data_IF_578183462669
#
_entry.id   IF_578183462669
#
_cell.length_a   1.000
_cell.length_b   1.000
_cell.length_c   1.000
_cell.angle_alpha   90.00
_cell.angle_beta   90.00
_cell.angle_gamma   90.00
#
_symmetry.space_group_name_H-M   'P 1'
#
loop_
_entity.id
_entity.type
_entity.pdbx_description
1 polymer ?
#
# COMPACT_ATOMS: atom_id res chain seq x y z
N UNK A 1 19.28 -29.96 -10.97
CA UNK A 1 18.02 -29.89 -10.63
C UNK A 1 17.41 -29.66 -11.73
N UNK A 2 16.34 -30.76 -12.33
CA UNK A 2 15.14 -30.18 -13.16
C UNK A 2 13.66 -30.01 -12.75
N UNK A 3 13.76 -29.09 -13.29
CA UNK A 3 12.19 -28.07 -12.54
C UNK A 3 11.48 -28.37 -13.86
N UNK A 4 10.03 -29.04 -13.40
CA UNK A 4 8.92 -29.34 -14.92
C UNK A 4 8.09 -28.68 -14.43
N UNK A 5 7.50 -28.00 -15.41
CA UNK A 5 6.27 -27.30 -15.39
C UNK A 5 5.31 -27.35 -15.86
N UNK A 6 3.85 -27.58 -15.11
CA UNK A 6 3.19 -27.43 -16.18
C UNK A 6 1.98 -27.19 -15.91
N UNK A 7 1.03 -26.81 -17.16
CA UNK A 7 0.18 -25.54 -16.86
C UNK A 7 -0.92 -25.84 -17.27
N UNK A 8 -1.97 -25.60 -16.42
CA UNK A 8 -3.30 -25.89 -16.59
C UNK A 8 -4.09 -24.92 -17.16
N UNK A 9 -5.10 -24.77 -17.74
CA UNK A 9 -5.94 -23.18 -18.11
C UNK A 9 -6.94 -22.85 -17.17
N UNK A 10 -7.25 -22.52 -16.29
CA UNK A 10 -8.20 -21.83 -15.75
C UNK A 10 -8.89 -20.45 -16.18
N UNK A 11 -10.44 -21.21 -16.55
CA UNK A 11 -11.57 -20.52 -17.20
C UNK A 11 -11.89 -19.30 -16.29
N UNK A 12 -11.56 -18.05 -17.01
CA UNK A 12 -11.81 -17.10 -16.03
C UNK A 12 -12.77 -16.77 -14.96
N UNK A 13 -14.04 -17.02 -15.66
CA UNK A 13 -14.94 -17.57 -14.32
C UNK A 13 -14.74 -18.06 -12.86
N UNK A 14 -13.67 -18.90 -13.07
CA UNK A 14 -13.15 -19.79 -12.34
C UNK A 14 -12.03 -18.72 -11.34
N UNK A 15 -11.52 -17.98 -12.15
CA UNK A 15 -10.28 -17.27 -11.47
C UNK A 15 -10.65 -16.17 -10.97
N UNK A 16 -11.28 -16.22 -10.33
CA UNK A 16 -11.82 -14.46 -9.52
C UNK A 16 -10.83 -14.18 -8.74
N UNK A 17 -10.68 -15.43 -7.59
CA UNK A 17 -9.26 -14.91 -6.69
C UNK A 17 -8.14 -13.96 -7.54
N UNK A 18 -7.43 -14.69 -8.38
CA UNK A 18 -6.38 -14.95 -9.36
C UNK A 18 -6.46 -13.67 -10.60
N UNK A 19 -8.25 -13.01 -10.63
CA UNK A 19 -8.16 -11.76 -11.38
C UNK A 19 -8.64 -11.09 -10.38
N UNK A 20 -8.57 -11.25 -9.08
CA UNK A 20 -8.75 -10.21 -8.38
C UNK A 20 -7.18 -9.47 -8.23
N UNK A 21 -6.58 -10.76 -7.22
CA UNK A 21 -5.36 -10.29 -7.48
C UNK A 21 -4.58 -9.66 -8.62
N UNK A 22 -4.67 -9.87 -9.86
CA UNK A 22 -4.15 -8.86 -10.90
C UNK A 22 -4.70 -7.77 -11.43
N UNK A 23 -5.80 -7.50 -10.85
CA UNK A 23 -6.28 -6.22 -10.91
C UNK A 23 -7.10 -5.59 -9.66
N UNK A 24 -6.28 -5.83 -8.98
CA UNK A 24 -6.36 -5.61 -7.88
C UNK A 24 -5.19 -4.07 -8.04
N UNK A 25 -6.26 -2.58 -7.68
CA UNK A 25 -6.20 -1.41 -7.79
C UNK A 25 -4.70 -1.07 -8.88
N UNK A 26 -5.27 -0.47 -9.79
CA UNK A 26 -4.11 0.76 -10.35
C UNK A 26 -4.23 1.34 -8.88
N UNK A 27 -2.47 2.17 -8.42
CA UNK A 27 -2.06 3.29 -7.61
C UNK A 27 -3.44 4.75 -7.78
N UNK A 28 -3.68 4.34 -5.83
CA UNK A 28 -4.95 5.06 -5.75
C UNK A 28 -6.46 5.36 -5.89
N UNK A 29 -6.73 3.67 -6.54
CA UNK A 29 -8.01 3.26 -6.64
C UNK A 29 -9.18 3.35 -5.28
N UNK A 30 -8.31 2.82 -4.48
CA UNK A 30 -8.57 2.86 -2.95
C UNK A 30 -8.10 3.51 -1.97
N UNK A 31 -8.71 4.29 -0.84
CA UNK A 31 -7.77 4.57 0.39
C UNK A 31 -8.04 4.15 1.56
N UNK A 32 -7.66 3.87 2.58
CA UNK A 32 -7.75 3.89 3.95
C UNK A 32 -8.84 5.12 4.40
N UNK A 33 -9.75 4.21 5.27
CA UNK A 33 -10.59 5.63 5.52
C UNK A 33 -9.80 6.22 6.70
N UNK A 34 -9.92 7.43 7.08
CA UNK A 34 -9.07 8.83 7.57
C UNK A 34 -9.22 8.16 9.06
N UNK A 35 -10.59 7.57 9.58
CA UNK A 35 -10.68 7.51 10.84
C UNK A 35 -9.88 6.20 11.72
N UNK A 36 -9.64 5.12 10.23
CA UNK A 36 -8.56 4.03 10.76
C UNK A 36 -7.12 4.39 11.27
N UNK A 37 -6.84 5.22 10.01
CA UNK A 37 -5.45 6.00 10.55
C UNK A 37 -5.49 7.27 11.69
N UNK A 38 -5.92 7.57 11.96
CA UNK A 38 -6.43 8.94 13.50
C UNK A 38 -6.10 7.51 14.36
N UNK A 39 -7.24 6.24 14.50
CA UNK A 39 -7.27 5.48 15.66
C UNK A 39 -5.81 4.32 15.66
N UNK A 40 -5.18 4.37 14.44
CA UNK A 40 -4.06 3.88 14.35
C UNK A 40 -2.87 4.73 15.47
N UNK A 41 -2.94 5.91 15.14
CA UNK A 41 -1.75 6.82 15.40
C UNK A 41 -2.42 7.22 17.01
N UNK A 42 -3.33 7.23 17.62
CA UNK A 42 -3.75 7.34 18.24
C UNK A 42 -3.37 6.34 19.56
N UNK A 43 -3.47 5.15 18.91
CA UNK A 43 -3.51 3.74 20.10
C UNK A 43 -1.71 3.72 20.04
N UNK A 44 -1.05 3.87 18.74
CA UNK A 44 0.09 3.59 19.21
C UNK A 44 1.25 4.70 19.48
N UNK A 45 0.52 6.01 19.67
CA UNK A 45 0.98 7.51 20.07
C UNK A 45 1.94 7.82 18.80
N UNK A 46 1.69 7.54 17.89
CA UNK A 46 2.77 8.19 16.25
C UNK A 46 1.82 8.95 15.47
N UNK A 47 2.49 10.10 14.92
CA UNK A 47 2.17 11.39 14.03
C UNK A 47 2.51 10.86 12.56
N UNK A 48 2.11 10.36 11.60
CA UNK A 48 2.97 10.30 10.32
C UNK A 48 2.74 12.04 9.90
N UNK A 49 4.56 12.34 9.81
CA UNK A 49 4.71 13.50 9.29
C UNK A 49 4.65 13.71 7.65
N UNK A 50 4.46 12.85 7.28
CA UNK A 50 3.96 12.79 5.16
C UNK A 50 3.50 11.50 5.20
N UNK A 51 2.63 11.89 3.96
CA UNK A 51 2.10 10.61 3.39
C UNK A 51 2.97 10.28 2.17
N UNK A 52 3.17 9.12 1.54
CA UNK A 52 4.04 8.77 0.61
C UNK A 52 3.22 8.07 -0.48
N UNK A 53 2.99 8.75 -1.81
CA UNK A 53 2.49 8.29 -2.38
C UNK A 53 0.91 8.33 -2.96
N UNK A 54 0.82 9.86 -2.20
CA UNK A 54 -0.30 10.47 -2.27
C UNK A 54 -0.56 11.28 -3.54
N UNK A 55 -1.69 11.97 -3.68
CA UNK A 55 -2.37 12.67 -4.42
C UNK A 55 -3.35 13.92 -3.31
N UNK A 56 -3.47 15.20 -4.20
CA UNK A 56 -4.20 16.14 -3.18
C UNK A 56 -5.59 15.42 -2.74
N UNK A 57 -6.19 15.01 -3.50
CA UNK A 57 -7.10 14.12 -3.32
C UNK A 57 -7.58 13.07 -2.09
N UNK A 58 -6.31 11.93 -2.47
CA UNK A 58 -6.70 10.87 -1.16
C UNK A 58 -5.70 11.20 -0.40
N UNK A 59 -4.80 12.26 -0.39
CA UNK A 59 -3.73 12.33 1.54
C UNK A 59 -4.59 12.59 2.13
N UNK A 60 -3.79 11.16 3.60
CA UNK A 60 -4.41 11.05 4.59
C UNK A 60 -3.25 12.28 5.62
N UNK A 61 -2.58 12.81 5.33
CA UNK A 61 -1.29 13.98 6.37
C UNK A 61 -1.44 14.57 4.62
N UNK A 62 -1.33 16.36 6.19
CA UNK A 62 -1.40 17.14 5.17
C UNK A 62 -0.38 17.95 3.69
N UNK A 63 1.46 17.01 4.44
CA UNK A 63 2.31 16.43 3.82
C UNK A 63 2.15 15.74 2.99
N UNK A 64 2.44 15.64 1.56
CA UNK A 64 2.25 14.45 1.27
C UNK A 64 3.38 14.54 -0.32
N UNK A 65 3.65 13.42 -0.83
CA UNK A 65 4.98 12.94 -1.55
C UNK A 65 4.05 12.66 -3.41
N UNK A 66 4.19 12.90 -3.88
CA UNK A 66 3.54 12.23 -5.51
C UNK A 66 4.26 11.52 -6.14
N UNK A 67 3.95 10.32 -7.21
CA UNK A 67 4.23 9.34 -7.54
C UNK A 67 4.50 9.56 -9.05
N UNK A 68 3.64 10.19 -9.60
CA UNK A 68 3.81 10.28 -11.14
C UNK A 68 3.85 11.82 -12.08
N UNK A 69 3.28 12.64 -11.42
CA UNK A 69 3.25 13.71 -11.41
C UNK A 69 3.42 15.17 -10.64
N UNK A 70 3.89 16.15 -11.17
CA UNK A 70 4.11 17.11 -9.75
C UNK A 70 2.44 17.80 -9.74
N UNK A 71 2.51 17.84 -8.41
CA UNK A 71 1.00 18.97 -7.97
C UNK A 71 1.21 19.81 -7.18
N UNK A 72 0.62 20.79 -7.51
CA UNK A 72 1.27 22.57 -6.91
C UNK A 72 0.76 22.08 -5.07
N UNK A 73 -0.20 21.50 -4.53
CA UNK A 73 0.02 20.97 -3.03
C UNK A 73 1.15 20.02 -2.57
N UNK A 74 1.96 18.88 -3.87
CA UNK A 74 2.81 18.33 -3.19
C UNK A 74 4.48 18.64 -2.74
N UNK A 75 4.64 18.62 -1.61
CA UNK A 75 5.45 18.55 -1.30
C UNK A 75 7.05 18.25 -2.14
N UNK A 76 7.12 17.10 -2.59
CA UNK A 76 7.85 16.58 -3.50
C UNK A 76 7.18 15.92 -4.08
N UNK A 77 7.87 15.45 -5.56
CA UNK A 77 7.94 14.69 -6.46
C UNK A 77 8.66 13.39 -6.21
N UNK A 78 8.66 12.19 -6.65
CA UNK A 78 9.20 11.08 -6.55
C UNK A 78 9.63 10.60 -5.20
N UNK A 79 8.88 9.66 -4.29
CA UNK A 79 9.49 9.21 -2.82
C UNK A 79 10.94 8.62 -2.72
N UNK A 80 11.50 8.32 -3.79
CA UNK A 80 12.96 7.74 -4.03
C UNK A 80 14.12 8.23 -4.29
N UNK A 81 14.01 9.82 -5.10
CA UNK A 81 14.68 10.70 -4.88
C UNK A 81 15.44 11.35 -3.47
N UNK A 82 15.38 10.85 -1.83
CA UNK A 82 16.02 11.71 -1.34
C UNK A 82 15.37 10.46 0.41
N UNK A 83 16.23 10.69 1.21
CA UNK A 83 16.23 10.22 2.57
C UNK A 83 14.87 10.79 3.74
N UNK A 84 13.95 9.74 4.08
CA UNK A 84 13.48 10.19 4.91
C UNK A 84 13.50 9.76 6.53
N UNK A 85 14.66 9.22 6.79
CA UNK A 85 15.43 8.87 8.17
C UNK A 85 14.74 9.54 9.67
N UNK A 86 14.61 10.47 8.86
CA UNK A 86 14.36 11.50 10.24
C UNK A 86 12.75 11.65 10.41
N UNK A 87 11.39 11.28 9.36
CA UNK A 87 10.30 11.42 9.40
C UNK A 87 10.03 10.09 9.49
N UNK A 88 8.52 10.15 10.04
CA UNK A 88 7.40 9.09 10.25
C UNK A 88 6.27 9.34 8.80
N UNK A 89 6.57 8.16 8.10
CA UNK A 89 5.61 8.15 6.70
C UNK A 89 4.93 7.65 7.33
N UNK A 90 3.64 7.93 6.37
CA UNK A 90 2.12 6.69 6.37
C UNK A 90 2.44 6.33 4.55
N UNK A 91 2.54 4.77 4.51
CA UNK A 91 1.85 4.15 3.03
C UNK A 91 0.77 3.42 3.45
N UNK A 92 -0.19 3.76 2.24
CA UNK A 92 -1.26 2.24 1.93
C UNK A 92 -0.36 1.87 0.92
N UNK A 93 -0.24 0.82 0.87
CA UNK A 93 0.28 0.19 -0.14
C UNK A 93 -0.72 -1.04 -0.61
N UNK A 94 -1.20 -0.29 -2.25
CA UNK A 94 -1.91 -1.17 -3.19
C UNK A 94 -0.63 -1.93 -3.75
N UNK A 95 -0.01 -3.20 -3.11
CA UNK A 95 0.50 -4.16 -4.03
C UNK A 95 2.20 -3.79 -4.10
N UNK A 96 2.83 -4.74 -4.57
CA UNK A 96 4.24 -4.23 -4.71
C UNK A 96 4.82 -3.87 -5.73
N UNK A 97 4.21 -2.89 -6.77
CA UNK A 97 5.50 -1.77 -7.30
C UNK A 97 5.87 -1.36 -6.55
N UNK A 98 7.59 -1.70 -6.47
CA UNK A 98 8.75 -1.33 -6.84
C UNK A 98 9.68 -1.53 -5.52
N UNK A 99 10.68 -2.74 -6.10
CA UNK A 99 11.62 -2.91 -5.38
C UNK A 99 12.70 -2.17 -4.75
N UNK A 100 12.39 -0.92 -5.37
CA UNK A 100 13.14 0.36 -4.87
C UNK A 100 12.70 0.79 -3.77
N UNK A 101 11.12 0.66 -3.37
CA UNK A 101 10.47 0.96 -2.42
C UNK A 101 11.33 0.36 -1.20
N UNK A 102 10.78 -0.97 -1.61
CA UNK A 102 11.88 -2.01 0.01
C UNK A 102 13.66 -1.74 -0.26
N UNK A 103 14.18 -1.57 -1.09
CA UNK A 103 15.80 -0.41 -0.91
C UNK A 103 15.75 0.55 -0.15
N UNK A 104 14.66 1.41 -0.44
CA UNK A 104 14.83 2.50 0.03
C UNK A 104 14.46 2.59 1.59
N UNK A 105 13.85 1.02 2.07
CA UNK A 105 13.41 0.74 3.60
C UNK A 105 14.64 0.43 4.13
N UNK A 106 14.68 -0.68 3.05
CA UNK A 106 16.32 -1.29 3.78
C UNK A 106 17.52 -0.41 4.32
N UNK A 107 17.58 0.70 3.25
CA UNK A 107 18.44 1.68 3.46
C UNK A 107 18.88 2.79 4.17
N UNK A 108 17.73 3.28 4.54
CA UNK A 108 17.06 4.10 5.38
C UNK A 108 16.53 3.83 6.26
N UNK A 109 16.24 2.31 6.82
CA UNK A 109 15.55 1.99 7.71
C UNK A 109 14.80 3.60 8.70
N UNK A 110 13.89 3.69 8.00
CA UNK A 110 12.74 4.83 8.31
C UNK A 110 11.56 4.14 9.13
N UNK A 111 11.31 5.23 9.96
CA UNK A 111 9.85 4.62 10.98
C UNK A 111 8.93 5.00 9.97
N UNK A 112 8.08 3.75 9.64
CA UNK A 112 6.78 3.82 8.75
C UNK A 112 5.41 3.04 9.02
N UNK A 113 4.32 3.56 9.32
CA UNK A 113 3.66 2.76 9.45
C UNK A 113 3.02 2.38 8.01
N UNK A 114 2.55 1.08 7.56
CA UNK A 114 2.61 0.42 6.30
C UNK A 114 0.88 -0.26 6.68
N UNK A 115 -0.09 -0.10 6.06
CA UNK A 115 -1.14 -1.18 5.52
C UNK A 115 -0.87 -1.59 4.27
N UNK A 116 -1.43 -3.29 4.84
CA UNK A 116 -1.06 -3.99 3.59
C UNK A 116 -1.89 -5.82 3.55
N UNK A 117 -2.65 -5.72 2.30
CA UNK A 117 -3.41 -7.45 2.77
C UNK A 117 -2.63 -7.84 3.12
N UNK A 118 -3.13 -8.96 3.86
CA UNK A 118 -2.44 -10.39 4.90
C UNK A 118 -2.19 -11.34 3.91
N UNK A 119 -0.97 -11.52 2.74
CA UNK A 119 -1.08 -12.04 1.86
C UNK A 119 0.27 -13.34 2.26
N UNK A 120 -0.03 -13.76 3.34
CA UNK A 120 1.30 -14.83 3.88
C UNK A 120 1.93 -15.74 2.42
N UNK A 121 1.52 -15.55 1.31
CA UNK A 121 2.69 -16.40 0.45
C UNK A 121 3.02 -16.05 -0.41
N UNK A 122 2.48 -14.22 -0.51
CA UNK A 122 4.42 -12.98 -0.99
C UNK A 122 5.16 -13.52 0.31
N UNK A 123 6.33 -13.63 -0.65
CA UNK A 123 7.85 -13.51 -0.33
C UNK A 123 7.80 -11.82 0.50
N UNK A 124 7.60 -10.63 -0.40
CA UNK A 124 7.38 -9.14 0.29
C UNK A 124 6.83 -9.23 1.29
N UNK A 125 5.44 -9.88 1.76
CA UNK A 125 4.86 -9.92 3.08
C UNK A 125 5.87 -10.14 4.23
N UNK A 126 6.21 -11.53 3.73
CA UNK A 126 7.21 -12.21 4.68
C UNK A 126 8.37 -11.43 4.90
N UNK A 127 8.91 -10.23 4.29
CA UNK A 127 10.01 -9.19 4.56
C UNK A 127 9.37 -8.42 5.45
N UNK A 128 8.38 -7.63 5.04
CA UNK A 128 7.55 -6.48 5.73
C UNK A 128 7.57 -7.09 7.23
N UNK A 129 7.13 -8.36 7.19
CA UNK A 129 6.67 -8.93 8.87
C UNK A 129 8.00 -8.74 9.65
N UNK A 130 9.26 -9.34 8.60
CA UNK A 130 10.46 -9.82 9.69
C UNK A 130 11.16 -8.28 10.22
N UNK A 131 11.01 -7.26 9.53
CA UNK A 131 11.46 -5.96 9.46
C UNK A 131 10.60 -4.99 10.47
N UNK A 132 9.10 -5.79 11.43
CA UNK A 132 8.33 -4.94 11.50
C UNK A 132 8.02 -4.76 13.16
N UNK A 133 8.24 -4.04 13.62
CA UNK A 133 8.20 -3.75 15.48
C UNK A 133 7.61 -3.72 15.95
N UNK A 134 6.21 -3.36 15.04
CA UNK A 134 4.18 -3.68 16.27
C UNK A 134 3.77 -4.28 14.53
N UNK A 135 2.63 -4.97 14.78
CA UNK A 135 1.37 -5.20 13.77
C UNK A 135 0.02 -5.45 14.25
N UNK A 136 -0.91 -5.22 14.12
CA UNK A 136 -2.13 -4.79 14.43
C UNK A 136 -3.06 -5.27 13.10
N UNK A 137 -4.10 -6.51 13.25
CA UNK A 137 -4.88 -6.90 12.24
C UNK A 137 -6.14 -6.05 12.28
N UNK A 138 -6.80 -5.41 11.28
CA UNK A 138 -7.45 -4.50 10.86
C UNK A 138 -8.69 -4.99 10.84
N UNK A 139 -9.03 -6.12 10.12
CA UNK A 139 -10.57 -7.00 9.73
C UNK A 139 -10.27 -6.64 8.42
N UNK A 140 -11.38 -7.16 7.90
CA UNK A 140 -11.80 -7.33 6.49
C UNK A 140 -11.97 -5.30 5.34
N UNK A 141 -11.17 -5.97 4.38
CA UNK A 141 -10.82 -4.53 4.04
C UNK A 141 -12.28 -3.57 3.18
N UNK A 142 -13.10 -3.85 3.65
CA UNK A 142 -14.12 -2.97 3.28
C UNK A 142 -14.90 -2.15 4.71
N UNK A 143 -14.40 -3.13 5.77
CA UNK A 143 -14.58 -1.58 7.01
C UNK A 143 -13.80 -0.71 6.85
N UNK A 144 -12.15 -0.79 6.32
CA UNK A 144 -10.95 -0.57 6.52
C UNK A 144 -10.67 0.63 5.12
N UNK A 145 -11.29 0.09 4.06
CA UNK A 145 -11.41 1.17 2.80
C UNK A 145 -12.09 1.59 2.23
N UNK A 146 -12.17 2.66 1.49
CA UNK A 146 -13.04 3.36 0.80
C UNK A 146 -12.53 3.00 -0.45
N UNK A 147 -13.26 2.70 -1.36
CA UNK A 147 -13.52 2.27 -3.16
C UNK A 147 -13.81 3.83 -3.73
N UNK A 148 -12.81 3.87 -4.42
CA UNK A 148 -12.49 5.17 -5.23
C UNK A 148 -13.93 5.12 -6.65
N UNK A 149 -14.16 6.01 -6.81
CA UNK A 149 -15.01 6.42 -7.99
C UNK A 149 -14.40 5.84 -9.16
N UNK A 150 -13.41 5.16 -9.23
CA UNK A 150 -12.81 4.53 -10.84
C UNK A 150 -12.78 3.01 -10.30
N UNK A 151 -12.87 2.96 -9.39
CA UNK A 151 -13.30 1.50 -9.15
C UNK A 151 -14.25 0.85 -8.99
N UNK A 152 -15.49 1.84 -8.76
CA UNK A 152 -16.63 1.93 -8.70
C UNK A 152 -17.13 1.99 -10.04
N UNK A 153 -16.88 2.53 -11.15
CA UNK A 153 -16.71 2.59 -12.78
C UNK A 153 -16.45 1.07 -13.36
N UNK A 154 -15.09 0.52 -12.68
CA UNK A 154 -14.58 -0.43 -13.49
C UNK A 154 -15.22 -1.60 -12.62
N UNK A 155 -16.28 -1.67 -11.82
CA UNK A 155 -16.66 -2.71 -10.99
C UNK A 155 -15.67 -3.59 -10.41
N UNK A 156 -14.55 -2.95 -9.98
CA UNK A 156 -13.60 -3.71 -9.28
C UNK A 156 -13.93 -3.95 -7.67
N UNK A 157 -13.39 -4.87 -7.08
CA UNK A 157 -13.17 -5.36 -5.89
C UNK A 157 -12.59 -4.84 -4.90
N UNK A 158 -12.50 -4.46 -3.77
CA UNK A 158 -11.12 -4.32 -2.57
C UNK A 158 -10.32 -5.41 -2.46
N UNK A 159 -9.28 -5.00 -2.07
CA UNK A 159 -7.91 -6.21 -1.90
C UNK A 159 -9.04 -7.64 -0.76
N UNK A 160 -8.74 -8.18 -0.63
CA UNK A 160 -9.10 -9.41 0.64
C UNK A 160 -8.22 -9.12 1.89
#
# INVERSE_FOLDING_TARGET
MRIQIQTQHIPGVSNKRTDVQNRLSTQGDYQVKKEILSALCQSWKITPTVDLFATGENKLVDRFVAIGEEEEESEWLNAFSRSWKEEIFWKDSPIPKNGKALIAQKKFKPKSIVISPRWLDQIRFKHLLTDCSRQYILGESFLILNQDKEMMKRKDMLPP
#
